data_IF_780518700150
#
_entry.id   IF_780518700150
#
_cell.length_a   1.000
_cell.length_b   1.000
_cell.length_c   1.000
_cell.angle_alpha   90.00
_cell.angle_beta   90.00
_cell.angle_gamma   90.00
#
_symmetry.space_group_name_H-M   'P 1'
#
loop_
_entity.id
_entity.type
_entity.pdbx_description
1 polymer ?
#
# COMPACT_ATOMS: atom_id res chain seq x y z
N UNK A 1 14.06 -12.06 -3.31
CA UNK A 1 13.06 -10.79 -3.63
C UNK A 1 12.37 -10.66 -4.60
N UNK A 2 12.50 -11.24 -5.88
CA UNK A 2 11.90 -11.59 -6.98
C UNK A 2 10.95 -12.30 -7.21
N UNK A 3 11.06 -13.44 -6.15
CA UNK A 3 9.78 -14.27 -5.81
C UNK A 3 8.71 -13.39 -5.29
N UNK A 4 8.55 -12.13 -4.64
CA UNK A 4 7.70 -11.37 -3.73
C UNK A 4 7.54 -10.39 -4.55
N UNK A 5 8.07 -9.94 -5.30
CA UNK A 5 7.93 -8.71 -6.82
C UNK A 5 6.98 -9.53 -7.51
N UNK A 6 7.16 -11.38 -7.93
CA UNK A 6 6.27 -11.51 -8.39
C UNK A 6 4.59 -11.99 -7.83
N UNK A 7 5.09 -12.55 -6.49
CA UNK A 7 3.55 -12.18 -5.86
C UNK A 7 2.89 -11.01 -5.37
N UNK A 8 3.59 -10.32 -5.25
CA UNK A 8 2.81 -9.04 -5.03
C UNK A 8 2.32 -8.50 -6.60
N UNK A 9 2.94 -8.78 -8.04
CA UNK A 9 2.13 -8.70 -9.43
C UNK A 9 1.13 -9.20 -9.70
N UNK A 10 1.32 -10.45 -9.01
CA UNK A 10 -0.16 -11.51 -9.20
C UNK A 10 -1.18 -11.11 -8.31
N UNK A 11 -0.93 -10.76 -7.07
CA UNK A 11 -2.17 -9.77 -6.16
C UNK A 11 -2.72 -8.65 -7.02
N UNK A 12 -1.64 -7.77 -7.31
CA UNK A 12 -2.11 -6.54 -8.28
C UNK A 12 -3.31 -6.32 -9.09
N UNK A 13 -2.77 -8.03 -10.13
CA UNK A 13 -3.67 -7.77 -11.10
C UNK A 13 -4.89 -8.32 -11.00
N UNK A 14 -5.16 -9.75 -9.86
CA UNK A 14 -6.08 -10.04 -9.36
C UNK A 14 -7.11 -8.95 -8.86
N UNK A 15 -6.54 -8.03 -8.03
CA UNK A 15 -7.34 -6.85 -7.78
C UNK A 15 -8.16 -5.93 -8.79
N UNK A 16 -7.22 -6.03 -10.00
CA UNK A 16 -7.36 -4.95 -10.64
C UNK A 16 -8.53 -5.40 -11.17
N UNK A 17 -8.68 -7.34 -11.53
CA UNK A 17 -9.74 -7.91 -12.11
C UNK A 17 -11.19 -7.92 -11.74
N UNK A 18 -10.64 -8.39 -10.70
CA UNK A 18 -11.90 -8.78 -9.30
C UNK A 18 -12.56 -7.29 -9.12
N UNK A 19 -12.36 -6.69 -8.54
CA UNK A 19 -12.53 -4.72 -8.07
C UNK A 19 -13.06 -4.00 -9.22
N UNK A 20 -14.71 -4.56 -10.22
CA UNK A 20 -14.80 -3.41 -11.39
C UNK A 20 -16.13 -2.35 -10.36
N UNK A 21 -15.71 -1.95 -9.30
CA UNK A 21 -16.75 -1.02 -8.43
C UNK A 21 -15.99 0.54 -9.23
N UNK A 22 -16.59 1.34 -9.62
CA UNK A 22 -16.40 2.67 -9.85
C UNK A 22 -15.71 3.65 -8.77
N UNK A 23 -15.80 3.34 -7.46
CA UNK A 23 -15.78 4.38 -6.62
C UNK A 23 -13.93 3.76 -6.27
N UNK A 24 -13.77 2.16 -7.05
CA UNK A 24 -12.38 2.33 -6.63
C UNK A 24 -11.49 3.12 -8.33
N UNK A 25 -11.92 3.55 -9.41
CA UNK A 25 -11.28 4.02 -10.36
C UNK A 25 -9.97 4.82 -10.30
N UNK A 26 -10.00 5.90 -9.82
CA UNK A 26 -8.84 6.12 -9.61
C UNK A 26 -7.91 5.29 -8.77
N UNK A 27 -7.95 4.08 -8.02
CA UNK A 27 -7.30 3.95 -7.15
C UNK A 27 -6.50 2.95 -8.35
N UNK A 28 -7.63 1.91 -8.85
CA UNK A 28 -7.37 0.89 -10.50
C UNK A 28 -6.29 1.26 -11.19
N UNK A 29 -6.23 2.57 -11.14
CA UNK A 29 -5.47 3.53 -12.65
C UNK A 29 -4.07 3.24 -11.70
N UNK A 30 -3.99 4.00 -10.98
CA UNK A 30 -2.62 3.60 -9.93
C UNK A 30 -2.10 2.12 -9.48
N UNK A 31 -3.09 1.46 -9.73
CA UNK A 31 -2.91 -0.20 -9.36
C UNK A 31 -1.89 -0.53 -10.05
N UNK A 32 -2.60 -0.36 -11.67
CA UNK A 32 -1.57 -0.55 -12.78
C UNK A 32 -0.56 0.44 -13.20
N UNK A 33 -0.50 1.34 -12.74
CA UNK A 33 1.02 2.18 -12.82
C UNK A 33 2.15 1.42 -11.69
N UNK A 34 1.91 1.51 -10.78
CA UNK A 34 2.75 1.04 -9.96
C UNK A 34 2.99 -1.04 -9.98
N UNK A 35 1.91 -1.77 -10.88
CA UNK A 35 2.54 -2.69 -11.47
C UNK A 35 3.63 -2.44 -12.38
N UNK A 36 3.24 -1.44 -13.33
CA UNK A 36 4.26 -1.35 -14.40
C UNK A 36 5.42 -0.87 -13.80
N UNK A 37 6.12 0.39 -13.27
CA UNK A 37 6.63 0.58 -12.11
C UNK A 37 7.49 -0.55 -11.60
N UNK A 38 7.06 -1.36 -11.10
CA UNK A 38 7.44 -3.11 -10.48
C UNK A 38 7.73 -3.49 -11.36
N UNK A 39 7.16 -3.87 -13.14
CA UNK A 39 8.17 -4.87 -13.36
C UNK A 39 9.34 -3.88 -14.10
N UNK A 40 9.11 -2.50 -14.46
CA UNK A 40 10.25 -1.57 -15.11
C UNK A 40 11.47 -1.85 -13.24
N UNK A 41 11.71 -2.44 -12.68
CA UNK A 41 12.56 -2.58 -11.71
C UNK A 41 12.79 -1.72 -11.02
N UNK A 42 11.57 -0.74 -10.56
CA UNK A 42 11.70 0.42 -9.62
C UNK A 42 12.18 -0.10 -8.29
N UNK A 43 12.08 0.63 -7.52
CA UNK A 43 12.30 -0.08 -6.01
C UNK A 43 11.18 -0.37 -5.18
N UNK A 44 11.83 -1.60 -4.91
CA UNK A 44 10.55 -2.69 -4.39
C UNK A 44 9.88 -1.71 -3.03
N UNK A 45 10.63 -1.48 -2.39
CA UNK A 45 9.89 -0.44 -1.31
C UNK A 45 9.25 0.82 -1.30
N UNK A 46 9.70 1.55 -2.17
CA UNK A 46 8.78 2.72 -2.71
C UNK A 46 7.50 2.32 -3.27
N UNK A 47 7.39 1.15 -4.14
CA UNK A 47 6.00 1.03 -4.34
C UNK A 47 5.18 0.01 -3.62
N UNK A 48 6.34 -0.58 -2.62
CA UNK A 48 5.23 -1.36 -1.23
C UNK A 48 4.32 -0.07 -0.44
N UNK A 49 5.62 1.07 -0.15
CA UNK A 49 5.03 2.44 0.16
C UNK A 49 3.85 2.57 -0.45
N UNK A 50 4.34 2.99 -1.32
CA UNK A 50 2.96 3.98 -2.06
C UNK A 50 1.85 2.98 -2.20
N UNK A 51 1.69 1.74 -2.28
CA UNK A 51 0.81 0.72 -2.19
C UNK A 51 -0.32 1.08 -0.86
N UNK A 52 0.31 0.96 0.07
CA UNK A 52 -0.11 1.36 1.49
C UNK A 52 -0.60 2.33 1.54
N UNK A 53 -0.32 3.40 1.16
CA UNK A 53 -0.49 4.85 1.36
C UNK A 53 -2.07 5.06 0.95
N UNK A 54 -1.83 4.40 -1.02
CA UNK A 54 -3.03 4.45 -1.63
C UNK A 54 -4.25 3.61 -1.30
N UNK A 55 -3.52 2.41 -0.64
CA UNK A 55 -5.14 1.83 0.34
C UNK A 55 -6.04 2.32 1.25
N UNK A 56 -4.72 2.82 2.03
CA UNK A 56 -5.24 3.58 3.26
C UNK A 56 -5.99 4.88 2.53
N UNK A 57 -6.12 5.42 1.43
CA UNK A 57 -6.32 6.52 0.95
C UNK A 57 -7.77 6.23 -0.33
N UNK A 58 -7.86 4.84 -0.62
CA UNK A 58 -8.89 4.32 -1.69
C UNK A 58 -10.60 4.21 -0.89
N UNK A 59 -10.28 3.92 0.48
CA UNK A 59 -12.10 4.40 0.66
C UNK A 59 -11.91 5.44 1.94
N UNK A 60 -11.88 6.89 1.90
CA UNK A 60 -12.21 8.07 2.72
C UNK A 60 -13.19 7.63 3.77
N UNK A 61 -14.10 7.25 2.75
CA UNK A 61 -15.76 6.61 3.47
C UNK A 61 -15.30 6.25 4.80
N UNK A 62 -14.83 5.58 5.00
CA UNK A 62 -14.55 4.14 6.04
C UNK A 62 -13.69 5.03 7.06
N UNK A 63 -13.96 4.59 8.12
CA UNK A 63 -13.08 4.76 9.74
C UNK A 63 -11.82 4.17 9.73
N UNK A 64 -10.79 4.79 10.19
CA UNK A 64 -9.66 4.30 10.76
C UNK A 64 -9.02 3.08 10.54
N UNK A 65 -10.11 2.61 11.70
CA UNK A 65 -9.64 1.17 12.20
C UNK A 65 -10.21 0.06 11.37
N UNK A 66 -10.76 1.20 10.10
CA UNK A 66 -11.92 -0.57 9.17
C UNK A 66 -11.75 -0.20 8.11
N UNK A 67 -10.51 0.71 8.03
CA UNK A 67 -10.05 1.33 6.56
C UNK A 67 -9.54 0.24 5.98
N UNK A 68 -8.90 -0.49 6.28
CA UNK A 68 -8.54 -2.03 5.34
C UNK A 68 -9.21 -3.16 5.21
N UNK A 69 -9.97 -3.57 6.61
CA UNK A 69 -10.87 -4.21 7.03
C UNK A 69 -12.10 -4.59 5.91
N UNK A 70 -12.75 -3.09 5.86
CA UNK A 70 -13.82 -2.77 5.25
C UNK A 70 -13.45 -2.22 3.45
N UNK A 71 -12.28 -2.59 3.08
CA UNK A 71 -12.17 -2.96 1.61
C UNK A 71 -12.53 -4.25 1.14
N UNK A 72 -12.20 -4.33 -0.21
CA UNK A 72 -12.43 -5.28 -0.90
C UNK A 72 -11.34 -6.56 -0.26
N UNK A 73 -11.88 -8.01 -0.33
CA UNK A 73 -10.94 -9.05 -0.37
C UNK A 73 -9.66 -8.53 -1.04
N UNK A 74 -9.64 -8.60 -2.25
CA UNK A 74 -8.37 -8.64 -2.72
C UNK A 74 -7.16 -7.40 -2.31
N UNK A 75 -8.04 -6.24 -2.05
CA UNK A 75 -7.64 -4.79 -1.69
C UNK A 75 -6.43 -5.32 -0.39
N UNK A 76 -7.18 -5.67 0.65
CA UNK A 76 -6.88 -6.01 1.99
C UNK A 76 -5.72 -7.28 1.69
N UNK A 77 -5.68 -8.10 0.87
CA UNK A 77 -4.42 -9.10 0.60
C UNK A 77 -3.51 -8.43 0.50
N UNK A 78 -3.43 -7.35 -0.58
CA UNK A 78 -2.28 -6.76 -1.02
C UNK A 78 -1.94 -5.97 0.28
N UNK A 79 -2.72 -5.48 1.31
CA UNK A 79 -1.98 -4.73 2.31
C UNK A 79 -1.39 -5.68 3.55
N UNK A 80 -2.39 -7.02 3.42
CA UNK A 80 -0.88 -7.86 4.39
C UNK A 80 -0.08 -8.61 3.95
N UNK A 81 -0.12 -8.62 2.82
CA UNK A 81 1.29 -8.93 2.05
C UNK A 81 2.31 -7.98 2.17
N UNK A 82 2.44 -6.59 2.25
CA UNK A 82 3.42 -5.22 1.96
C UNK A 82 3.67 -4.90 3.56
N UNK A 83 2.43 -5.15 4.42
CA UNK A 83 2.90 -4.85 5.49
C UNK A 83 3.75 -5.38 6.47
N UNK A 84 3.75 -6.62 6.85
CA UNK A 84 4.90 -7.50 7.83
C UNK A 84 6.34 -7.10 6.83
N UNK A 85 6.17 -7.03 5.43
CA UNK A 85 7.71 -6.93 4.48
C UNK A 85 8.04 -5.28 5.20
N UNK A 86 6.84 -4.28 4.93
CA UNK A 86 7.32 -2.91 5.46
C UNK A 86 8.09 -2.55 7.07
N UNK A 87 7.09 -3.62 7.66
CA UNK A 87 7.34 -3.86 9.46
C UNK A 87 9.25 -3.90 9.52
N UNK A 88 9.59 -5.22 8.42
CA UNK A 88 10.51 -5.79 8.54
C UNK A 88 12.16 -4.82 8.05
N UNK A 89 11.43 -3.91 7.44
CA UNK A 89 12.59 -2.32 7.13
C UNK A 89 12.70 -1.83 8.12
N UNK A 90 14.30 -1.73 8.38
CA UNK A 90 14.36 -0.29 8.83
C UNK A 90 14.25 0.26 9.39
N UNK A 91 13.71 1.12 10.77
CA UNK A 91 12.78 2.60 10.56
C UNK A 91 13.52 3.55 9.74
N UNK A 92 15.05 3.92 9.96
CA UNK A 92 16.18 4.65 9.03
C UNK A 92 15.69 4.46 7.57
N UNK A 93 15.62 3.05 7.17
CA UNK A 93 15.68 3.03 5.67
C UNK A 93 14.74 3.34 5.14
N UNK A 94 13.21 3.42 6.02
CA UNK A 94 11.82 3.77 5.65
C UNK A 94 12.03 5.38 6.22
N UNK A 95 12.60 6.37 7.05
CA UNK A 95 12.89 7.60 6.81
C UNK A 95 13.31 8.31 5.83
N UNK A 96 14.54 7.33 4.96
CA UNK A 96 15.05 7.99 3.49
C UNK A 96 13.56 7.90 2.86
N UNK A 97 12.32 7.43 2.70
CA UNK A 97 11.49 7.63 1.65
C UNK A 97 10.21 8.79 2.48
N UNK A 98 10.82 9.30 4.06
CA UNK A 98 9.40 9.66 4.07
C UNK A 98 9.95 11.27 3.62
N UNK A 99 10.92 11.51 2.85
CA UNK A 99 11.01 12.60 2.43
C UNK A 99 9.94 12.95 1.13
N UNK A 100 8.93 11.79 0.89
CA UNK A 100 8.34 11.54 -0.86
C UNK A 100 7.28 11.31 -0.10
N UNK A 101 6.68 12.35 0.70
CA UNK A 101 5.14 13.02 1.40
C UNK A 101 4.81 11.54 1.89
N UNK A 102 4.84 10.80 2.31
CA UNK A 102 4.88 10.02 3.58
C UNK A 102 4.60 10.54 4.81
N UNK A 103 3.15 10.49 4.99
CA UNK A 103 3.26 10.88 6.71
C UNK A 103 3.33 9.25 7.11
N UNK A 104 4.40 9.05 8.32
CA UNK A 104 4.28 7.95 9.13
C UNK A 104 3.10 7.89 9.81
N UNK A 105 2.38 6.81 9.77
CA UNK A 105 1.23 6.22 10.30
C UNK A 105 2.33 5.93 11.90
N UNK A 106 2.84 7.01 12.74
CA UNK A 106 3.59 6.84 13.99
C UNK A 106 2.83 5.09 14.85
N UNK A 107 3.67 4.13 14.25
CA UNK A 107 2.79 2.98 15.51
C UNK A 107 3.81 3.32 16.74
N UNK A 108 2.58 4.22 17.91
CA UNK A 108 3.26 4.18 19.15
C UNK A 108 2.75 5.35 19.01
N UNK A 109 1.37 5.80 19.73
CA UNK A 109 1.12 7.27 20.92
C UNK A 109 2.46 7.97 21.38
N UNK A 110 1.88 9.21 21.00
CA UNK A 110 2.35 10.55 21.92
C UNK A 110 1.89 11.72 21.63
N UNK A 111 0.18 11.53 21.91
CA UNK A 111 -0.06 12.86 22.06
C UNK A 111 0.16 13.23 23.62
N UNK A 112 1.28 14.43 23.82
CA UNK A 112 0.85 15.42 24.90
C UNK A 112 1.07 16.65 24.72
N UNK A 113 -0.44 17.08 24.75
CA UNK A 113 -1.06 18.69 24.73
C UNK A 113 -0.05 18.94 26.20
N UNK A 114 0.41 20.20 25.98
CA UNK A 114 0.12 21.44 26.94
C UNK A 114 -0.61 22.10 26.76
#
# INVERSE_FOLDING_TARGET
MEEQRQKLIDLMDTAYNDIQNPKFNDFRKKLVELSQELNNDEDYIKIMLALRTDLLQADLTLNLKNRISGLPAEYSAIYYFIEPQLKAIDAKVLDRYTHFGFIPLKFGSTVKYP
#
